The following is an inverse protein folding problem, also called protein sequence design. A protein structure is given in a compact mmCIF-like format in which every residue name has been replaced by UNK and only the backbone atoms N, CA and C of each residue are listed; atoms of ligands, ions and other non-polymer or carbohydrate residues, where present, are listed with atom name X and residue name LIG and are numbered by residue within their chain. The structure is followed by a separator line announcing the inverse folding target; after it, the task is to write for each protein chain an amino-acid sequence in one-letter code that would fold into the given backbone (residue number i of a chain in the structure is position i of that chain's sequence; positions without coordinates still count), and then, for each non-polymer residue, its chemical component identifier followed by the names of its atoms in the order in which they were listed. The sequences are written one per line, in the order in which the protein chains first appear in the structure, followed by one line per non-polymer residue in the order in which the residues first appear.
data_IF_895911570302
#
_entry.id   IF_895911570302
#
_cell.length_a   1.000
_cell.length_b   1.000
_cell.length_c   1.000
_cell.angle_alpha   90.00
_cell.angle_beta   90.00
_cell.angle_gamma   90.00
#
_symmetry.space_group_name_H-M   'P 1'
#
loop_
_entity.id
_entity.type
_entity.pdbx_description
1 polymer ?
#
# COMPACT_ATOMS: atom_id res chain seq x y z
N UNK A 1 8.35 14.53 15.42
CA UNK A 1 9.65 15.26 15.57
C UNK A 1 10.37 15.17 13.92
N UNK A 2 10.78 16.57 13.69
CA UNK A 2 10.91 16.52 12.15
C UNK A 2 12.68 16.17 11.65
N UNK A 3 12.59 15.06 10.90
CA UNK A 3 13.32 14.25 10.51
C UNK A 3 14.05 15.62 9.11
N UNK A 4 14.86 16.40 9.48
CA UNK A 4 15.79 17.00 8.31
C UNK A 4 16.75 15.99 7.16
N UNK A 5 16.53 15.98 6.31
CA UNK A 5 17.25 14.94 5.23
C UNK A 5 17.88 16.12 4.30
N UNK A 6 18.71 15.75 4.30
CA UNK A 6 19.80 16.59 3.42
C UNK A 6 20.13 16.00 2.27
N UNK A 7 19.67 16.49 0.70
CA UNK A 7 20.77 16.01 -0.50
C UNK A 7 21.79 16.02 -0.64
N UNK A 8 23.07 15.18 -0.16
CA UNK A 8 23.98 15.41 -0.82
C UNK A 8 24.68 14.78 -2.03
N UNK A 9 23.91 13.89 -3.13
CA UNK A 9 23.76 14.22 -4.51
C UNK A 9 22.93 13.78 -5.13
N UNK A 10 22.96 14.20 -6.37
CA UNK A 10 21.87 13.60 -7.34
C UNK A 10 22.59 12.16 -8.42
N UNK A 11 22.18 11.15 -8.69
CA UNK A 11 22.58 10.36 -9.66
C UNK A 11 21.48 10.02 -10.77
N UNK A 12 22.00 10.01 -12.08
CA UNK A 12 21.24 9.27 -12.65
C UNK A 12 21.31 7.72 -13.22
N UNK A 13 20.80 6.64 -12.86
CA UNK A 13 21.27 5.65 -12.98
C UNK A 13 20.85 5.18 -14.19
N UNK A 14 21.62 5.17 -15.42
CA UNK A 14 21.45 4.62 -16.62
C UNK A 14 21.26 3.00 -16.87
N UNK A 15 20.46 2.55 -17.27
CA UNK A 15 20.33 1.08 -17.97
C UNK A 15 21.93 0.81 -18.03
N UNK A 16 22.12 -0.62 -18.25
CA UNK A 16 23.36 -1.49 -18.53
C UNK A 16 23.48 -1.46 -20.01
N UNK A 17 22.88 -1.45 -21.08
CA UNK A 17 22.45 -1.33 -22.04
C UNK A 17 20.76 -0.67 -22.63
N UNK A 18 21.18 -0.27 -24.00
CA UNK A 18 20.34 1.06 -24.41
C UNK A 18 18.80 0.27 -24.44
N UNK A 19 17.58 0.44 -23.91
CA UNK A 19 16.59 0.01 -24.88
C UNK A 19 16.17 -0.34 -25.50
N UNK A 20 15.95 -1.87 -26.11
CA UNK A 20 15.51 -2.16 -27.60
C UNK A 20 14.22 -1.17 -28.03
N UNK A 21 14.63 -0.81 -29.59
CA UNK A 21 13.53 -0.13 -30.23
C UNK A 21 12.03 -0.37 -30.20
N UNK A 22 11.87 -1.80 -29.72
CA UNK A 22 10.35 -2.48 -29.72
C UNK A 22 10.07 -1.75 -28.05
N UNK A 23 10.82 -1.73 -26.98
CA UNK A 23 10.67 -1.86 -25.46
C UNK A 23 10.40 0.62 -25.44
N UNK A 24 10.62 0.94 -26.64
CA UNK A 24 11.32 2.45 -26.41
C UNK A 24 9.72 2.78 -26.33
N UNK A 25 8.59 2.33 -26.96
CA UNK A 25 7.24 2.69 -27.08
C UNK A 25 6.40 1.76 -26.53
N UNK A 26 5.60 2.25 -25.13
CA UNK A 26 5.00 1.13 -24.75
C UNK A 26 3.36 2.21 -24.87
N UNK A 27 3.00 1.15 -25.48
CA UNK A 27 1.27 1.36 -25.15
C UNK A 27 0.49 1.52 -23.87
N UNK A 28 0.24 2.43 -23.35
CA UNK A 28 -0.47 2.42 -22.25
C UNK A 28 -1.93 1.89 -22.29
N UNK A 29 -2.33 0.54 -21.49
CA UNK A 29 -3.64 0.17 -21.40
C UNK A 29 -4.45 1.05 -21.41
N UNK A 30 -5.75 0.79 -21.35
CA UNK A 30 -7.10 1.88 -21.38
C UNK A 30 -6.83 2.25 -19.85
N UNK A 31 -7.07 1.25 -18.93
CA UNK A 31 -6.66 1.32 -17.71
C UNK A 31 -5.31 1.92 -16.50
N UNK A 32 -4.56 2.21 -17.81
CA UNK A 32 -3.50 3.15 -17.21
C UNK A 32 -3.31 4.42 -17.43
N UNK A 33 -4.52 4.82 -18.44
CA UNK A 33 -4.75 6.12 -19.44
C UNK A 33 -5.74 7.11 -18.92
N UNK A 34 -6.64 5.94 -18.07
CA UNK A 34 -7.93 6.56 -16.76
C UNK A 34 -7.01 6.74 -15.29
N UNK A 35 -5.80 5.90 -15.10
CA UNK A 35 -5.29 6.35 -14.05
C UNK A 35 -4.86 7.01 -13.91
N UNK A 36 -4.60 7.99 -12.72
CA UNK A 36 -4.37 9.42 -12.46
C UNK A 36 -2.56 9.08 -12.17
N UNK A 37 -1.64 10.29 -12.94
CA UNK A 37 -0.10 10.21 -12.52
C UNK A 37 -0.12 10.24 -10.95
N UNK A 38 0.63 9.12 -10.73
CA UNK A 38 1.08 8.30 -9.67
C UNK A 38 2.30 7.93 -9.99
N UNK A 39 3.38 8.50 -9.06
CA UNK A 39 4.25 7.75 -8.80
C UNK A 39 4.96 8.10 -7.16
N UNK A 40 4.93 6.59 -6.78
CA UNK A 40 5.18 6.24 -4.90
C UNK A 40 7.04 6.72 -4.93
N UNK A 41 7.34 7.13 -4.37
CA UNK A 41 8.67 7.31 -3.95
C UNK A 41 9.11 6.40 -3.01
N UNK A 42 10.34 5.71 -3.46
CA UNK A 42 10.91 4.37 -2.64
C UNK A 42 12.11 5.14 -1.93
N UNK A 43 11.89 5.63 -0.76
CA UNK A 43 13.56 5.73 0.34
C UNK A 43 13.77 3.76 0.74
N UNK A 44 15.21 3.84 -0.01
CA UNK A 44 15.83 2.69 0.53
C UNK A 44 17.09 3.01 1.32
N UNK A 45 17.22 2.31 2.53
CA UNK A 45 18.47 2.22 3.51
C UNK A 45 19.55 1.34 3.25
N UNK A 46 20.81 2.11 2.89
CA UNK A 46 22.02 1.03 3.05
C UNK A 46 22.89 0.92 4.17
N UNK A 47 23.55 -0.35 4.30
CA UNK A 47 24.37 -1.04 5.35
C UNK A 47 26.01 -1.21 4.50
N UNK A 48 26.50 0.08 3.31
CA UNK A 48 27.81 -0.13 2.93
C UNK A 48 28.60 -1.22 3.50
N UNK A 49 29.08 -0.92 4.86
CA UNK A 49 30.23 -1.32 5.77
C UNK A 49 29.73 -2.25 6.83
N UNK A 50 28.21 -2.58 6.66
CA UNK A 50 27.59 -3.31 8.12
C UNK A 50 27.61 -2.87 9.52
N UNK A 51 28.25 -1.65 9.65
CA UNK A 51 27.73 -0.85 11.13
C UNK A 51 26.86 0.01 11.28
N UNK A 52 26.66 1.41 10.30
CA UNK A 52 26.02 1.91 9.86
C UNK A 52 25.05 2.11 9.27
N UNK A 53 24.39 2.99 9.14
CA UNK A 53 23.39 3.16 7.53
C UNK A 53 23.87 4.48 7.27
N UNK A 54 24.76 4.18 6.26
CA UNK A 54 25.33 5.14 5.59
C UNK A 54 25.16 6.10 4.33
N UNK A 55 23.67 5.57 3.89
CA UNK A 55 23.57 6.00 2.49
C UNK A 55 22.16 5.94 2.59
N UNK A 56 21.29 6.57 2.03
CA UNK A 56 19.93 6.39 1.38
C UNK A 56 19.58 7.09 0.25
N UNK A 57 19.01 6.07 -0.69
CA UNK A 57 18.57 6.27 -1.96
C UNK A 57 16.92 6.90 -2.04
N UNK A 58 16.70 7.73 -3.08
CA UNK A 58 15.04 8.42 -3.43
C UNK A 58 14.96 7.76 -4.79
N UNK A 59 13.94 6.89 -4.80
CA UNK A 59 13.59 6.55 -6.23
C UNK A 59 12.11 6.96 -6.67
N UNK A 60 11.68 7.57 -7.44
CA UNK A 60 12.50 8.11 -8.64
C UNK A 60 13.21 9.72 -8.34
N UNK A 61 13.62 10.42 -8.96
CA UNK A 61 14.36 12.15 -8.64
C UNK A 61 13.31 12.84 -8.48
N UNK A 62 13.24 13.91 -7.27
CA UNK A 62 12.50 14.75 -7.54
C UNK A 62 11.70 15.76 -7.74
N UNK A 63 12.57 15.88 -8.78
CA UNK A 63 12.12 16.86 -10.17
C UNK A 63 10.98 16.49 -10.97
N UNK A 64 10.52 15.42 -11.21
CA UNK A 64 9.75 14.95 -11.68
C UNK A 64 8.54 15.61 -11.65
N UNK A 65 7.85 16.01 -13.02
CA UNK A 65 6.61 16.80 -13.10
C UNK A 65 5.23 16.26 -12.14
N UNK A 66 5.24 14.92 -11.73
CA UNK A 66 4.11 14.02 -11.59
C UNK A 66 4.25 14.01 -10.05
N UNK A 67 2.94 15.44 -9.55
CA UNK A 67 2.72 16.11 -8.35
C UNK A 67 1.74 14.55 -7.71
N UNK A 68 2.40 13.96 -6.67
CA UNK A 68 0.94 12.97 -5.83
C UNK A 68 1.65 12.77 -4.54
N UNK A 69 3.25 12.88 -5.06
CA UNK A 69 4.09 11.66 -3.57
C UNK A 69 5.34 12.31 -3.58
N UNK A 70 5.77 13.91 -3.88
CA UNK A 70 6.94 14.49 -3.27
C UNK A 70 7.50 14.48 -1.70
N UNK A 71 8.71 14.06 -1.85
CA UNK A 71 9.43 13.89 -0.82
C UNK A 71 9.58 15.43 -0.97
N UNK A 72 9.06 16.02 0.42
CA UNK A 72 9.37 17.53 1.09
C UNK A 72 9.96 17.14 2.15
N UNK A 73 11.04 18.05 2.17
CA UNK A 73 12.28 17.99 3.59
C UNK A 73 11.39 18.13 4.98
N UNK A 74 10.08 18.35 5.11
CA UNK A 74 9.61 18.31 6.38
C UNK A 74 8.02 17.33 5.89
N UNK A 75 8.28 16.20 5.53
CA UNK A 75 7.49 15.03 5.46
C UNK A 75 7.22 14.29 6.53
N UNK A 76 6.02 14.13 6.89
CA UNK A 76 5.61 13.32 8.42
C UNK A 76 6.35 12.06 7.70
N UNK A 77 7.32 11.33 8.79
CA UNK A 77 7.48 9.72 8.67
C UNK A 77 6.43 8.87 8.99
N UNK A 78 5.78 7.82 8.28
CA UNK A 78 4.91 6.61 8.59
C UNK A 78 4.79 6.58 10.42
N UNK A 79 4.32 6.09 10.98
CA UNK A 79 4.11 5.42 12.06
C UNK A 79 4.53 4.05 11.69
N UNK A 80 5.65 3.35 12.50
CA UNK A 80 5.86 1.66 12.24
C UNK A 80 5.46 1.21 13.10
N UNK A 81 5.21 -0.08 12.74
CA UNK A 81 4.77 -0.92 13.43
C UNK A 81 5.49 -2.61 13.15
N UNK A 82 5.41 -3.31 13.74
CA UNK A 82 6.41 -4.66 12.83
C UNK A 82 5.22 -6.06 13.51
N UNK A 83 4.94 -7.11 13.02
CA UNK A 83 4.05 -8.07 12.90
C UNK A 83 4.91 -9.06 12.60
N UNK A 84 5.28 -10.00 13.95
CA UNK A 84 6.06 -10.81 13.46
C UNK A 84 5.73 -12.14 13.11
N UNK A 85 6.50 -13.39 12.04
CA UNK A 85 5.76 -14.22 11.58
C UNK A 85 5.36 -15.21 11.96
N UNK A 86 5.45 -15.26 13.53
CA UNK A 86 4.57 -16.27 14.74
C UNK A 86 3.09 -16.02 14.48
N UNK A 87 3.06 -14.39 14.99
CA UNK A 87 1.70 -13.44 15.31
C UNK A 87 1.15 -13.99 13.92
N UNK A 88 1.59 -13.15 12.73
CA UNK A 88 0.62 -13.65 11.16
C UNK A 88 0.39 -14.98 11.22
N UNK A 89 1.27 -15.76 11.40
CA UNK A 89 0.25 -17.71 11.13
C UNK A 89 -0.44 -17.94 12.27
N UNK A 90 -0.45 -17.43 13.60
CA UNK A 90 -1.65 -16.92 14.32
C UNK A 90 -3.08 -16.73 13.75
N UNK A 91 -2.76 -15.22 13.68
CA UNK A 91 -3.84 -14.17 12.98
C UNK A 91 -4.33 -15.25 11.84
N UNK A 92 -3.85 -16.45 10.50
CA UNK A 92 -4.28 -16.89 9.68
C UNK A 92 -4.88 -18.07 10.28
N UNK A 93 -4.61 -18.65 11.11
CA UNK A 93 -5.27 -20.11 11.98
C UNK A 93 -6.66 -19.89 12.65
N UNK A 94 -6.69 -18.33 12.75
CA UNK A 94 -7.85 -17.83 13.27
C UNK A 94 -9.03 -17.58 13.02
N UNK A 95 -8.87 -17.72 11.09
CA UNK A 95 -9.96 -17.52 10.42
C UNK A 95 -11.43 -18.18 10.57
N UNK A 96 -12.38 -17.00 11.34
CA UNK A 96 -13.02 -17.53 11.55
C UNK A 96 -14.18 -18.41 9.81
N UNK A 97 -14.68 -19.19 9.58
CA UNK A 97 -15.63 -19.71 8.28
C UNK A 97 -17.05 -18.38 8.18
N UNK A 98 -17.18 -17.27 8.12
CA UNK A 98 -17.86 -16.74 8.00
C UNK A 98 -18.11 -16.22 6.91
N UNK A 99 -19.71 -16.54 6.65
CA UNK A 99 -20.54 -16.19 5.00
C UNK A 99 -20.59 -14.60 4.99
N UNK A 100 -19.75 -14.08 4.14
CA UNK A 100 -19.37 -12.48 4.09
C UNK A 100 -20.94 -12.17 3.07
N UNK A 101 -21.49 -11.07 3.19
CA UNK A 101 -22.52 -10.82 2.02
C UNK A 101 -21.65 -9.61 1.49
N UNK A 102 -21.92 -10.31 -0.08
CA UNK A 102 -20.82 -9.17 -0.99
C UNK A 102 -22.01 -7.63 -1.07
N UNK A 103 -20.77 -6.95 -1.02
CA UNK A 103 -21.41 -5.39 -0.88
C UNK A 103 -21.29 -5.05 -2.53
N UNK A 104 -22.63 -5.66 -3.19
CA UNK A 104 -23.48 -5.15 -4.61
C UNK A 104 -23.86 -3.69 -4.22
N UNK A 105 -22.67 -2.77 -5.04
CA UNK A 105 -22.79 -1.35 -5.31
C UNK A 105 -22.89 -0.52 -4.25
N UNK A 106 -22.08 0.49 -4.10
CA UNK A 106 -22.22 1.76 -3.43
C UNK A 106 -23.35 2.22 -3.81
N UNK A 107 -25.06 1.54 -3.80
CA UNK A 107 -26.04 2.86 -3.56
C UNK A 107 -26.00 3.71 -2.36
N UNK A 108 -26.13 5.13 -2.85
CA UNK A 108 -25.88 6.14 -1.78
C UNK A 108 -27.20 5.76 -1.06
N UNK A 109 -27.02 5.23 0.13
CA UNK A 109 -27.10 4.83 1.30
C UNK A 109 -27.49 6.25 2.02
N UNK A 110 -29.11 6.97 2.78
CA UNK A 110 -28.44 7.56 3.21
C UNK A 110 -27.93 8.24 4.81
N UNK A 111 -26.63 8.85 4.76
CA UNK A 111 -25.69 9.48 5.37
C UNK A 111 -25.44 8.84 7.04
N UNK A 112 -25.11 7.62 6.48
CA UNK A 112 -24.22 6.78 8.03
C UNK A 112 -23.34 7.66 8.33
N UNK A 113 -23.13 8.48 9.09
CA UNK A 113 -22.10 9.27 9.83
C UNK A 113 -20.65 8.63 10.36
N UNK A 114 -20.54 7.38 10.13
CA UNK A 114 -19.87 6.28 10.74
C UNK A 114 -19.39 4.78 10.05
N UNK A 115 -19.36 4.63 8.89
CA UNK A 115 -18.95 3.34 8.02
C UNK A 115 -17.79 3.46 7.85
N UNK A 116 -16.81 2.67 8.69
CA UNK A 116 -15.49 2.39 8.11
C UNK A 116 -15.11 1.18 7.03
N UNK A 117 -15.29 1.67 5.96
CA UNK A 117 -14.66 1.02 4.60
C UNK A 117 -13.47 0.72 4.43
N UNK A 118 -12.71 -0.42 4.32
CA UNK A 118 -10.96 -0.64 3.96
C UNK A 118 -10.92 -0.49 2.32
N UNK A 119 -10.22 0.30 1.94
CA UNK A 119 -10.10 0.45 0.27
C UNK A 119 -8.86 -0.31 0.37
N UNK A 120 -8.97 -1.40 -0.84
CA UNK A 120 -7.85 -2.28 -1.09
C UNK A 120 -7.42 -2.13 -2.81
N UNK A 121 -6.34 -1.72 -2.97
CA UNK A 121 -6.19 -1.82 -4.89
C UNK A 121 -5.39 -2.77 -5.02
N UNK A 122 -5.81 -3.73 -6.18
CA UNK A 122 -6.01 -5.24 -6.19
C UNK A 122 -4.99 -4.88 -7.75
N UNK A 123 -4.29 -5.84 -7.78
CA UNK A 123 -2.88 -5.71 -8.99
C UNK A 123 -3.86 -6.65 -9.89
N UNK A 124 -4.38 -6.47 -11.14
CA UNK A 124 -4.71 -6.98 -12.47
C UNK A 124 -3.65 -7.69 -13.21
N UNK A 125 -2.47 -7.65 -13.29
CA UNK A 125 -1.59 -8.04 -14.12
C UNK A 125 -1.84 -9.52 -13.99
N UNK A 126 -1.63 -10.27 -12.89
CA UNK A 126 -2.40 -11.60 -12.64
C UNK A 126 -3.99 -12.07 -12.78
N UNK A 127 -4.41 -11.55 -13.15
CA UNK A 127 -6.19 -11.40 -13.28
C UNK A 127 -6.47 -11.00 -14.82
N UNK A 128 -5.75 -10.86 -15.31
CA UNK A 128 -6.75 -10.52 -16.90
C UNK A 128 -5.12 -10.93 -18.16
N UNK A 129 -5.80 -11.96 -19.07
CA UNK A 129 -4.74 -13.12 -19.84
C UNK A 129 -3.90 -11.54 -20.48
N UNK A 130 -4.29 -10.51 -20.87
CA UNK A 130 -3.65 -9.57 -21.52
C UNK A 130 -2.45 -8.84 -20.78
N UNK A 131 -2.54 -9.03 -19.72
CA UNK A 131 -0.99 -8.65 -19.31
C UNK A 131 -0.52 -9.61 -18.58
N UNK A 132 0.57 -9.13 -19.13
CA UNK A 132 1.96 -9.80 -18.45
C UNK A 132 2.50 -9.51 -17.04
N UNK A 133 3.24 -9.89 -15.74
CA UNK A 133 3.71 -9.72 -14.76
C UNK A 133 4.82 -8.42 -15.29
N UNK A 134 5.44 -8.73 -16.35
CA UNK A 134 6.20 -7.17 -16.68
C UNK A 134 5.58 -6.01 -17.24
N UNK A 135 3.92 -6.18 -17.10
CA UNK A 135 3.37 -4.70 -18.05
C UNK A 135 3.35 -3.63 -16.86
N UNK A 136 3.89 -2.82 -17.72
CA UNK A 136 4.12 -1.76 -17.42
C UNK A 136 3.16 -0.69 -17.16
N UNK A 137 3.11 0.34 -15.84
CA UNK A 137 1.98 1.10 -15.63
C UNK A 137 0.83 0.87 -14.09
N UNK A 138 -0.25 1.54 -14.05
CA UNK A 138 -0.84 1.64 -13.23
C UNK A 138 -2.32 0.56 -13.23
N UNK A 139 -1.69 -0.43 -13.30
CA UNK A 139 -2.36 -1.87 -13.61
C UNK A 139 -3.19 -2.34 -12.55
N UNK A 140 -3.50 -1.46 -11.75
CA UNK A 140 -4.60 -1.92 -10.15
C UNK A 140 -6.15 -1.51 -10.19
N UNK A 141 -6.97 -2.14 -9.48
CA UNK A 141 -8.67 -1.80 -9.44
C UNK A 141 -8.89 -1.68 -7.86
N UNK A 142 -9.39 -0.55 -6.90
CA UNK A 142 -9.58 -0.15 -5.93
C UNK A 142 -10.88 -1.23 -5.38
N UNK A 143 -11.22 -1.66 -4.48
CA UNK A 143 -11.84 -2.47 -4.06
C UNK A 143 -12.57 -2.14 -2.55
N UNK A 144 -13.68 -2.02 -2.68
CA UNK A 144 -14.22 -1.40 -0.88
C UNK A 144 -14.69 -2.68 -0.15
N UNK A 145 -14.65 -2.83 0.43
CA UNK A 145 -14.82 -3.77 2.07
C UNK A 145 -15.71 -3.42 3.56
N UNK A 146 -16.56 -3.47 3.59
CA UNK A 146 -17.15 -3.19 4.71
C UNK A 146 -17.37 -4.07 5.64
N UNK A 147 -17.81 -3.70 6.71
CA UNK A 147 -18.60 -4.50 8.08
C UNK A 147 -19.27 -3.53 8.81
N UNK A 148 -20.32 -4.32 9.15
CA UNK A 148 -21.70 -3.43 9.86
C UNK A 148 -21.30 -3.25 11.10
N UNK A 149 -21.55 -1.90 11.71
CA UNK A 149 -21.35 -2.04 13.38
C UNK A 149 -22.43 -3.02 14.26
N UNK A 150 -21.44 -4.26 14.57
CA UNK A 150 -22.27 -5.19 15.18
C UNK A 150 -21.44 -5.53 16.38
N UNK A 151 -22.25 -5.92 17.17
CA UNK A 151 -21.74 -6.55 19.02
C UNK A 151 -20.12 -7.37 19.22
N UNK A 152 -19.72 -6.93 19.91
CA UNK A 152 -17.99 -7.91 20.06
C UNK A 152 -18.46 -9.25 19.90
N UNK A 153 -17.70 -9.64 19.14
CA UNK A 153 -17.09 -11.04 18.93
C UNK A 153 -17.51 -11.31 17.42
N UNK A 154 -18.07 -11.05 16.25
CA UNK A 154 -18.05 -11.30 14.69
C UNK A 154 -17.12 -10.79 13.82
N UNK A 155 -17.05 -9.31 14.32
CA UNK A 155 -16.41 -7.85 13.58
C UNK A 155 -15.30 -8.78 12.79
N UNK A 156 -14.39 -9.63 13.03
CA UNK A 156 -13.13 -9.65 12.65
C UNK A 156 -13.17 -10.81 11.41
N UNK A 157 -13.74 -12.22 11.80
CA UNK A 157 -14.20 -12.83 10.36
C UNK A 157 -15.73 -12.04 9.28
N UNK A 158 -15.99 -11.38 9.42
CA UNK A 158 -16.95 -10.60 8.83
C UNK A 158 -16.24 -9.54 7.70
N UNK A 159 -15.27 -9.16 8.49
CA UNK A 159 -14.44 -8.46 7.39
C UNK A 159 -13.00 -9.12 6.64
N UNK A 160 -12.72 -9.96 7.73
CA UNK A 160 -12.33 -10.85 6.48
C UNK A 160 -12.81 -11.46 5.57
N UNK A 161 -13.79 -11.78 5.65
CA UNK A 161 -14.50 -12.48 4.39
C UNK A 161 -15.35 -11.91 3.22
N UNK A 162 -15.51 -10.28 3.91
CA UNK A 162 -15.65 -8.83 3.14
C UNK A 162 -14.52 -8.68 2.47
N UNK A 163 -13.36 -8.66 2.98
CA UNK A 163 -12.28 -8.29 2.48
C UNK A 163 -11.72 -9.67 1.13
N UNK A 164 -11.65 -10.77 1.67
CA UNK A 164 -11.78 -11.92 0.59
C UNK A 164 -12.42 -12.07 -0.73
N UNK A 165 -13.78 -11.76 -0.53
CA UNK A 165 -14.89 -11.73 -1.47
C UNK A 165 -14.13 -10.60 -2.63
N UNK A 166 -14.24 -9.22 -1.64
CA UNK A 166 -14.65 -8.10 -2.49
C UNK A 166 -13.07 -8.23 -3.47
N UNK A 167 -11.89 -8.54 -2.99
CA UNK A 167 -10.44 -8.64 -3.46
C UNK A 167 -10.59 -10.54 -4.78
N UNK A 168 -11.77 -11.35 -4.57
CA UNK A 168 -11.54 -12.44 -4.97
C UNK A 168 -12.41 -12.19 -6.19
N UNK A 169 -13.34 -11.45 -6.24
CA UNK A 169 -14.10 -11.00 -7.64
C UNK A 169 -13.95 -10.26 -8.34
N UNK A 170 -12.75 -9.76 -8.50
CA UNK A 170 -11.49 -8.61 -9.21
C UNK A 170 -11.41 -9.95 -10.30
N UNK A 171 -12.12 -9.67 -11.99
CA UNK A 171 -11.55 -10.56 -12.67
C UNK A 171 -11.39 -9.75 -13.93
N UNK A 172 -11.60 -10.38 -14.96
CA UNK A 172 -11.73 -9.58 -16.73
C UNK A 172 -13.23 -9.30 -16.17
N UNK A 173 -14.08 -10.38 -15.77
CA UNK A 173 -15.46 -10.21 -16.19
C UNK A 173 -16.22 -9.13 -15.56
N UNK A 174 -15.78 -8.81 -14.54
CA UNK A 174 -15.90 -8.17 -13.48
C UNK A 174 -16.16 -6.51 -13.77
N UNK A 175 -14.77 -6.59 -14.39
CA UNK A 175 -14.03 -5.43 -14.68
C UNK A 175 -14.81 -4.92 -16.01
N UNK A 176 -15.38 -5.72 -16.79
CA UNK A 176 -16.01 -5.23 -18.05
C UNK A 176 -17.41 -4.79 -17.47
N UNK A 177 -18.04 -5.03 -16.56
CA UNK A 177 -19.47 -4.18 -15.83
C UNK A 177 -18.45 -2.58 -14.88
N UNK A 178 -17.73 -2.28 -14.86
CA UNK A 178 -16.81 -1.62 -14.40
C UNK A 178 -16.07 -0.46 -15.11
N UNK A 179 -16.31 -0.67 -16.42
CA UNK A 179 -15.42 0.28 -17.29
C UNK A 179 -15.49 1.56 -17.18
N UNK A 180 -16.56 2.30 -17.02
CA UNK A 180 -16.43 3.73 -16.27
C UNK A 180 -15.59 3.95 -15.23
N UNK A 181 -15.73 3.18 -13.89
CA UNK A 181 -14.70 3.24 -12.95
C UNK A 181 -13.36 3.22 -13.19
N UNK A 182 -13.19 2.03 -14.13
CA UNK A 182 -11.41 1.80 -14.71
C UNK A 182 -11.25 3.11 -15.62
N UNK A 183 -11.81 4.17 -16.58
CA UNK A 183 -11.68 4.54 -17.35
C UNK A 183 -11.51 6.01 -16.26
N UNK A 184 -12.16 6.28 -15.45
CA UNK A 184 -11.92 7.44 -14.15
C UNK A 184 -10.87 7.41 -13.02
N UNK A 185 -9.96 6.34 -13.64
CA UNK A 185 -8.82 5.62 -12.92
C UNK A 185 -8.86 4.55 -12.29
N UNK A 186 -9.48 3.81 -11.64
CA UNK A 186 -9.97 2.88 -11.03
C UNK A 186 -9.35 2.54 -9.74
N UNK A 187 -9.06 3.77 -9.01
CA UNK A 187 -8.27 4.46 -7.91
C UNK A 187 -8.36 5.47 -7.38
N UNK A 188 -9.05 6.14 -8.24
CA UNK A 188 -10.36 7.46 -8.03
C UNK A 188 -11.58 7.16 -7.21
N UNK A 189 -11.83 7.49 -6.09
CA UNK A 189 -13.44 7.93 -5.12
C UNK A 189 -13.83 9.32 -5.35
N UNK A 190 -14.64 9.19 -4.90
CA UNK A 190 -15.23 10.51 -4.38
C UNK A 190 -15.55 10.93 -2.82
N UNK A 191 -15.26 11.54 -2.02
CA UNK A 191 -16.30 11.55 -0.89
C UNK A 191 -16.97 12.05 -0.60
N UNK A 192 -17.70 10.85 -0.37
CA UNK A 192 -19.64 11.12 -0.44
C UNK A 192 -19.83 11.28 1.20
N UNK A 193 -18.27 11.92 1.87
CA UNK A 193 -19.16 11.54 3.39
C UNK A 193 -19.12 10.24 4.83
N UNK A 194 -18.07 9.49 4.22
CA UNK A 194 -17.88 8.09 4.80
C UNK A 194 -16.98 8.10 4.71
N UNK A 195 -16.41 8.02 6.59
CA UNK A 195 -15.09 7.84 7.20
C UNK A 195 -14.31 6.13 5.97
N UNK A 196 -13.31 6.95 5.31
CA UNK A 196 -12.55 5.73 4.89
C UNK A 196 -11.27 5.26 5.80
N UNK A 197 -10.84 4.24 5.53
CA UNK A 197 -9.17 3.57 5.66
C UNK A 197 -9.23 2.77 4.44
N UNK A 198 -7.83 3.32 4.29
CA UNK A 198 -6.63 2.51 3.02
C UNK A 198 -5.85 1.97 3.37
N UNK A 199 -5.88 0.40 2.52
CA UNK A 199 -4.99 -0.03 2.88
C UNK A 199 -4.26 -0.33 1.87
N UNK A 200 -2.66 -0.35 1.43
CA UNK A 200 -1.89 -1.11 0.29
C UNK A 200 -0.92 -2.44 0.76
N UNK A 201 -0.99 -3.16 -0.15
CA UNK A 201 0.10 -4.36 0.21
C UNK A 201 1.51 -4.51 -0.55
N UNK A 202 2.38 -4.16 0.03
CA UNK A 202 3.95 -4.14 -1.01
C UNK A 202 4.52 -5.01 -0.53
N UNK A 203 4.63 -5.89 0.52
CA UNK A 203 5.51 -7.17 0.38
C UNK A 203 5.68 -8.00 -0.51
N UNK A 204 5.15 -7.77 -1.63
CA UNK A 204 5.57 -8.43 -2.54
C UNK A 204 6.01 -8.26 -3.92
N UNK A 205 6.25 -6.38 -3.66
CA UNK A 205 7.71 -5.74 -5.06
C UNK A 205 8.78 -6.29 -4.79
N UNK A 206 9.17 -6.70 -3.64
CA UNK A 206 10.56 -7.43 -3.61
C UNK A 206 11.93 -6.45 -3.45
N UNK A 207 11.66 -4.98 -2.52
CA UNK A 207 12.16 -4.00 -2.78
C UNK A 207 13.44 -4.19 -1.90
N UNK A 208 13.57 -5.49 -0.92
CA UNK A 208 14.70 -5.78 -0.36
C UNK A 208 15.56 -6.58 -1.52
N UNK A 209 15.41 -6.84 -2.58
CA UNK A 209 16.39 -7.81 -3.92
C UNK A 209 16.43 -7.02 -4.81
N UNK A 210 16.38 -5.63 -4.41
CA UNK A 210 17.16 -4.84 -5.73
C UNK A 210 18.70 -4.37 -5.38
N UNK A 211 19.50 -4.78 -5.48
CA UNK A 211 20.67 -4.01 -5.92
C UNK A 211 21.15 -3.36 -6.74
N UNK A 212 21.57 -1.66 -6.24
CA UNK A 212 21.82 -0.82 -7.10
C UNK A 212 23.43 -0.45 -7.71
N UNK A 213 24.05 -1.61 -7.23
CA UNK A 213 25.54 -1.12 -6.68
C UNK A 213 26.06 -0.60 -5.12
N UNK A 214 25.64 -0.79 -4.65
CA UNK A 214 25.45 -0.05 -2.98
C UNK A 214 25.28 -1.27 -2.10
N UNK A 215 24.94 -2.80 -2.87
CA UNK A 215 24.56 -3.54 -1.37
C UNK A 215 22.78 -3.42 -1.29
N UNK A 216 21.91 -4.77 -1.05
CA UNK A 216 21.11 -5.15 -0.90
C UNK A 216 20.24 -3.91 0.35
N UNK A 217 19.30 -3.60 -0.05
CA UNK A 217 18.66 -2.72 1.31
C UNK A 217 18.32 -2.85 2.36
N UNK A 218 18.90 -2.34 3.11
CA UNK A 218 18.38 -2.97 4.80
C UNK A 218 17.31 -2.94 5.11
N UNK A 219 16.53 -1.73 4.88
CA UNK A 219 15.19 -1.11 5.21
C UNK A 219 14.93 -0.53 3.77
N UNK A 220 13.18 -0.30 4.00
CA UNK A 220 13.03 0.61 2.48
C UNK A 220 11.51 1.51 3.41
N UNK A 221 11.08 2.46 2.84
CA UNK A 221 10.05 3.32 3.13
C UNK A 221 9.61 4.02 2.33
N UNK A 222 8.63 4.58 2.53
CA UNK A 222 7.80 5.51 1.57
C UNK A 222 7.32 6.71 2.27
N UNK A 223 8.37 7.97 2.43
CA UNK A 223 7.66 9.37 3.34
C UNK A 223 6.36 9.92 2.45
N UNK A 224 5.69 10.30 2.93
CA UNK A 224 4.32 10.79 1.84
C UNK A 224 3.75 11.60 3.30
N UNK A 225 3.64 12.90 2.28
CA UNK A 225 2.79 14.03 3.02
C UNK A 225 1.69 14.20 3.20
N UNK A 226 0.66 14.42 3.57
CA UNK A 226 -0.95 15.34 3.50
C UNK A 226 -1.47 13.88 3.66
N UNK A 227 -0.93 12.31 4.36
CA UNK A 227 -2.23 11.39 4.02
C UNK A 227 -2.48 11.27 5.76
N UNK A 228 -3.62 10.91 5.56
CA UNK A 228 -4.48 10.69 6.91
C UNK A 228 -4.89 9.00 6.39
N UNK A 229 -5.48 8.04 7.57
CA UNK A 229 -6.18 6.71 7.30
C UNK A 229 -5.33 6.09 6.05
N UNK A 230 -4.16 6.27 6.30
CA UNK A 230 -3.82 4.98 5.07
C UNK A 230 -2.72 4.35 5.88
N UNK A 231 -2.82 2.95 5.65
CA UNK A 231 -1.40 1.98 6.03
C UNK A 231 -1.05 0.84 4.69
N UNK A 232 0.23 0.84 4.75
CA UNK A 232 0.57 0.37 4.19
C UNK A 232 1.43 -0.96 4.81
N UNK A 233 1.30 -2.22 3.92
CA UNK A 233 2.17 -3.60 4.80
C UNK A 233 3.66 -3.92 3.80
N UNK A 234 4.49 -3.65 4.97
CA UNK A 234 5.48 -4.38 4.05
C UNK A 234 6.42 -5.90 4.43
N UNK A 235 7.04 -6.21 3.34
CA UNK A 235 8.52 -7.66 3.99
C UNK A 235 8.93 -6.53 4.78
N UNK A 236 9.26 -7.53 6.40
CA UNK A 236 10.32 -6.71 7.23
C UNK A 236 11.81 -7.60 6.70
N UNK A 237 12.38 -6.70 7.27
CA UNK A 237 13.73 -7.30 6.74
C UNK A 237 14.03 -8.58 7.09
N UNK A 238 14.86 -9.76 6.27
CA UNK A 238 15.39 -10.86 6.64
C UNK A 238 14.21 -11.25 6.33
N UNK A 239 12.94 -11.44 6.14
CA UNK A 239 11.67 -12.44 6.62
C UNK A 239 11.11 -12.42 7.90
N UNK A 240 11.78 -11.99 8.79
CA UNK A 240 11.10 -11.52 10.31
C UNK A 240 9.46 -11.50 10.74
N UNK A 241 9.17 -11.26 9.44
CA UNK A 241 7.49 -11.13 9.61
C UNK A 241 7.06 -10.02 8.69
N UNK A 242 6.22 -8.92 8.62
CA UNK A 242 5.65 -7.66 8.05
C UNK A 242 5.87 -6.81 8.94
N UNK A 243 6.55 -5.59 8.08
CA UNK A 243 6.10 -4.19 8.60
C UNK A 243 4.83 -3.51 8.44
N UNK A 244 4.39 -2.74 9.24
CA UNK A 244 3.03 -1.45 8.65
C UNK A 244 3.33 0.04 9.11
N UNK A 245 3.37 0.92 7.62
CA UNK A 245 3.49 1.74 7.96
C UNK A 245 2.06 2.95 7.88
N UNK A 246 1.87 3.54 9.10
CA UNK A 246 0.85 4.14 10.00
C UNK A 246 0.74 5.46 9.28
N UNK A 247 -0.16 6.26 8.29
CA UNK A 247 -0.12 7.55 8.60
C UNK A 247 -1.71 7.51 8.97
N UNK A 248 -1.67 8.18 10.14
CA UNK A 248 -3.09 8.17 11.23
C UNK A 248 -2.84 9.48 12.00
N UNK A 249 -3.88 9.97 11.95
CA UNK A 249 -4.02 11.18 13.64
C UNK A 249 -3.37 10.31 14.54
N UNK A 250 -2.69 11.29 14.95
CA UNK A 250 -2.04 11.36 16.51
C UNK A 250 -2.77 10.86 17.85
N UNK A 251 -3.89 11.59 18.11
CA UNK A 251 -4.42 10.63 18.55
C UNK A 251 -5.63 9.42 18.59
N UNK A 252 -5.53 9.06 17.40
CA UNK A 252 -5.41 7.58 17.46
C UNK A 252 -4.68 6.39 17.34
N UNK A 253 -3.08 7.09 16.70
CA UNK A 253 -1.58 6.12 16.96
C UNK A 253 -1.83 6.13 18.38
N UNK A 254 -2.63 6.96 19.24
CA UNK A 254 -1.89 7.00 20.99
C UNK A 254 -2.95 5.91 21.51
N UNK A 255 -4.35 5.86 20.75
CA UNK A 255 -5.01 4.74 21.69
C UNK A 255 -4.51 3.53 20.56
N UNK A 256 -3.95 3.09 19.27
CA UNK A 256 -3.53 1.83 18.85
C UNK A 256 -2.50 1.55 19.85
N UNK A 257 -1.70 2.55 20.07
CA UNK A 257 -0.31 2.02 20.66
C UNK A 257 -0.78 1.04 22.01
N UNK A 258 -1.99 1.55 22.72
CA UNK A 258 -2.55 1.17 24.19
C UNK A 258 -3.51 -0.20 23.83
N UNK A 259 -3.77 -0.27 22.72
CA UNK A 259 -4.95 -1.01 22.13
C UNK A 259 -4.54 -3.00 22.75
N UNK A 260 -5.13 -3.55 23.75
CA UNK A 260 -4.72 -4.94 23.94
C UNK A 260 -5.02 -5.94 23.05
N UNK A 261 -5.93 -5.59 21.95
CA UNK A 261 -6.32 -6.45 21.10
C UNK A 261 -5.15 -6.34 19.80
N UNK A 262 -3.99 -5.14 19.55
CA UNK A 262 -3.20 -5.03 18.65
C UNK A 262 -2.13 -5.48 19.21
N UNK A 263 -2.19 -5.14 20.67
CA UNK A 263 -0.48 -5.52 21.07
C UNK A 263 -0.21 -7.25 21.09
N UNK A 264 -1.74 -8.46 21.30
CA UNK A 264 -1.35 -9.26 20.79
C UNK A 264 -0.68 -9.78 19.82
N UNK A 265 -0.83 -9.07 18.54
CA UNK A 265 -0.36 -9.17 17.26
C UNK A 265 0.92 -8.81 16.70
N UNK A 266 1.59 -7.57 17.37
CA UNK A 266 2.71 -6.35 17.58
C UNK A 266 3.28 -6.74 18.26
N UNK A 267 4.91 -6.13 18.02
CA UNK A 267 6.22 -5.78 18.99
C UNK A 267 5.21 -4.75 19.27
N UNK A 268 5.22 -4.55 20.82
CA UNK A 268 4.71 -3.06 21.45
C UNK A 268 5.83 -1.96 20.94
N UNK A 269 7.31 -2.73 21.48
CA UNK A 269 8.57 -1.66 20.98
C UNK A 269 8.86 -1.36 19.74
N UNK A 270 8.04 -1.96 19.00
CA UNK A 270 7.97 -1.90 17.41
C UNK A 270 7.44 -0.22 16.61
N UNK A 271 7.06 0.33 17.78
CA UNK A 271 6.24 1.99 17.53
C UNK A 271 7.13 2.84 17.80
N UNK A 272 7.66 3.59 16.58
CA UNK A 272 8.44 4.48 16.18
C UNK A 272 7.96 5.08 14.76
N UNK A 273 8.31 6.59 15.08
CA UNK A 273 8.36 7.56 14.05
C UNK A 273 9.41 7.27 13.32
#
# INVERSE_FOLDING_TARGET
MTLLVEVVSHEAIRPSAATPAHLRRIQLSVVDQGAPATYVQSLSFFRPDGTAIHTAAVLPPLDLPIGYLQLKAAGRFPWRLFIRAPEMAALRGETCGGAARPPTRYEATPKRKHLWVALLPVNLRKRIEEFSSLSFGNLAYAVVASAEPGTAGGRRGELEASVREAVRRVDAKYLKDQIEVLLSGGLAWEDDGVDTMEFSEWSRLGMHKTDFGWGLPVWHCTPMKDLENFVVFGEADGGAGMEAWLWLPGEVMERLREDPEVLRFVDPDSFSH
#
